data_IF_786534146647
#
_entry.id   IF_786534146647
#
_cell.length_a   1.000
_cell.length_b   1.000
_cell.length_c   1.000
_cell.angle_alpha   90.00
_cell.angle_beta   90.00
_cell.angle_gamma   90.00
#
_symmetry.space_group_name_H-M   'P 1'
#
loop_
_entity.id
_entity.type
_entity.pdbx_description
1 polymer ?
#
# COMPACT_ATOMS: atom_id res chain seq x y z
N UNK A 1 15.28 8.31 -5.38
CA UNK A 1 14.83 9.73 -4.25
C UNK A 1 13.68 8.21 -3.35
N UNK A 2 13.60 9.01 -2.06
CA UNK A 2 12.41 8.19 -1.57
C UNK A 2 10.90 8.91 -2.05
N UNK A 3 10.92 7.45 -2.24
CA UNK A 3 9.25 7.27 -2.96
C UNK A 3 8.43 7.12 -1.67
N UNK A 4 7.21 7.72 -1.22
CA UNK A 4 5.85 7.66 -0.54
C UNK A 4 4.98 6.48 -1.02
N UNK A 5 4.18 6.21 -0.24
CA UNK A 5 2.80 5.26 -0.95
C UNK A 5 1.58 4.89 0.04
N UNK A 6 0.96 4.39 -0.32
CA UNK A 6 -0.32 3.83 0.71
C UNK A 6 -0.82 2.91 0.34
N UNK A 7 -0.80 1.81 1.48
CA UNK A 7 -1.03 0.72 1.30
C UNK A 7 -2.58 0.52 1.95
N UNK A 8 -3.49 -0.05 0.65
CA UNK A 8 -5.06 -0.18 1.21
C UNK A 8 -5.50 -2.37 1.07
N UNK A 9 -5.51 -2.30 2.11
CA UNK A 9 -5.84 -3.93 2.61
C UNK A 9 -7.46 -4.00 2.61
N UNK A 10 -7.80 -4.78 2.03
CA UNK A 10 -9.51 -5.17 1.48
C UNK A 10 -9.93 -6.53 1.82
N UNK A 11 -10.94 -6.58 2.13
CA UNK A 11 -11.72 -7.58 2.07
C UNK A 11 -13.33 -7.44 2.14
N UNK A 12 -14.40 -8.22 2.48
CA UNK A 12 -16.20 -8.20 2.06
C UNK A 12 -16.21 -7.18 3.33
N UNK A 13 -15.60 -7.45 4.35
CA UNK A 13 -16.61 -6.01 4.99
C UNK A 13 -15.57 -4.84 5.54
N UNK A 14 -13.89 -4.64 5.15
CA UNK A 14 -14.06 -3.60 5.70
C UNK A 14 -12.67 -3.10 4.91
N UNK A 15 -12.01 -2.05 4.35
CA UNK A 15 -10.53 -2.02 4.51
C UNK A 15 -10.09 -0.87 4.85
N UNK A 16 -8.54 -1.18 5.32
CA UNK A 16 -7.63 -0.22 6.00
C UNK A 16 -6.45 -0.35 5.04
N UNK A 17 -6.05 1.27 5.50
CA UNK A 17 -4.97 1.93 4.56
C UNK A 17 -3.95 2.15 5.75
N UNK A 18 -2.32 1.95 5.35
CA UNK A 18 -1.35 1.90 6.10
C UNK A 18 0.07 3.01 5.02
N UNK A 19 -0.11 4.30 5.55
CA UNK A 19 1.13 5.05 4.88
C UNK A 19 2.47 4.89 5.22
N UNK A 20 3.45 4.27 4.13
CA UNK A 20 4.92 4.36 4.32
C UNK A 20 5.62 5.24 3.38
N UNK A 21 6.73 5.79 4.04
CA UNK A 21 7.51 6.97 4.13
C UNK A 21 8.47 6.51 2.79
N UNK A 22 9.39 5.35 2.35
CA UNK A 22 10.42 5.12 2.05
C UNK A 22 10.17 4.22 1.63
N UNK A 23 10.90 4.21 -0.17
CA UNK A 23 10.91 2.92 -0.45
C UNK A 23 9.76 2.20 -1.06
N UNK A 24 8.57 2.81 -1.72
CA UNK A 24 7.11 2.29 -2.45
C UNK A 24 7.50 2.26 -4.11
N UNK A 25 8.65 2.28 -4.33
CA UNK A 25 8.83 1.18 -5.75
C UNK A 25 8.17 -0.21 -6.04
N UNK A 26 7.34 -0.66 -6.87
CA UNK A 26 6.83 -2.28 -6.34
C UNK A 26 8.21 -3.02 -5.87
N UNK A 27 9.25 -2.86 -6.08
CA UNK A 27 10.11 -3.61 -5.42
C UNK A 27 10.02 -3.44 -4.41
N UNK A 28 9.99 -2.31 -3.51
CA UNK A 28 9.98 -1.88 -1.90
C UNK A 28 8.62 -2.50 -1.44
N UNK A 29 7.82 -2.31 -2.00
CA UNK A 29 6.66 -2.94 -1.92
C UNK A 29 6.39 -4.33 -1.31
N UNK A 30 7.01 -4.99 -2.68
CA UNK A 30 6.62 -6.42 -2.87
C UNK A 30 7.58 -7.03 -1.13
N UNK A 31 8.56 -6.36 -0.77
CA UNK A 31 9.20 -6.70 0.29
C UNK A 31 8.06 -6.40 1.36
N UNK A 32 8.04 -5.48 1.63
CA UNK A 32 7.11 -5.21 2.64
C UNK A 32 6.07 -6.21 2.85
N UNK A 33 5.09 -6.70 1.40
CA UNK A 33 4.12 -7.90 1.48
C UNK A 33 5.04 -8.60 2.21
N UNK A 34 6.15 -9.24 1.57
CA UNK A 34 6.53 -10.23 1.83
C UNK A 34 6.79 -10.31 3.21
N UNK A 35 6.99 -9.60 3.80
CA UNK A 35 7.56 -9.40 4.84
C UNK A 35 5.98 -9.49 6.13
N UNK A 36 4.96 -8.81 5.91
CA UNK A 36 3.62 -8.96 6.62
C UNK A 36 3.40 -10.39 6.34
N UNK A 37 3.50 -11.22 5.63
CA UNK A 37 2.99 -12.52 5.10
C UNK A 37 3.76 -13.23 6.36
N UNK A 38 5.15 -12.89 6.91
CA UNK A 38 5.18 -13.70 8.14
C UNK A 38 4.51 -13.14 9.30
N UNK A 39 3.67 -12.38 9.65
CA UNK A 39 3.01 -11.95 10.83
C UNK A 39 1.42 -12.21 10.51
N UNK A 40 1.31 -12.04 9.48
CA UNK A 40 -0.27 -12.46 9.56
C UNK A 40 -0.69 -14.09 9.37
N UNK A 41 -1.89 -13.99 9.51
CA UNK A 41 -2.98 -15.46 9.35
C UNK A 41 -2.05 -16.16 8.29
N UNK A 42 -2.14 -17.25 8.13
CA UNK A 42 -1.54 -17.99 6.74
C UNK A 42 -2.77 -17.81 5.82
N UNK A 43 -2.73 -18.05 4.56
CA UNK A 43 -3.56 -18.07 3.71
C UNK A 43 -4.22 -19.29 3.82
N UNK A 44 -5.31 -19.67 3.78
CA UNK A 44 -6.44 -18.90 2.78
C UNK A 44 -7.47 -17.61 3.60
N UNK A 45 -6.49 -17.87 5.46
CA UNK A 45 -7.50 -16.90 5.90
C UNK A 45 -6.96 -15.68 5.56
N UNK A 46 -7.58 -14.23 5.92
CA UNK A 46 -6.86 -13.42 5.14
C UNK A 46 -8.11 -12.18 5.96
N UNK A 47 -7.92 -10.85 6.50
CA UNK A 47 -8.69 -10.44 7.66
C UNK A 47 -8.03 -9.09 7.15
N UNK A 48 -8.55 -8.10 6.54
CA UNK A 48 -8.08 -6.59 6.28
C UNK A 48 -6.96 -6.07 7.52
N UNK A 49 -7.87 -6.12 8.62
CA UNK A 49 -7.44 -5.14 9.71
C UNK A 49 -5.89 -5.64 10.22
N UNK A 50 -5.99 -7.47 10.61
CA UNK A 50 -5.36 -7.70 10.43
C UNK A 50 -3.95 -7.90 9.46
N UNK A 51 -4.43 -8.07 8.47
CA UNK A 51 -3.32 -7.86 7.36
C UNK A 51 -2.46 -6.80 7.55
N UNK A 52 -3.46 -5.40 7.80
CA UNK A 52 -2.84 -4.29 8.14
C UNK A 52 -2.02 -4.02 9.13
N UNK A 53 -1.94 -4.42 10.14
CA UNK A 53 -0.95 -4.86 11.39
C UNK A 53 -0.04 -5.41 10.81
N UNK A 54 0.02 -6.47 10.69
CA UNK A 54 0.62 -7.22 10.23
C UNK A 54 1.97 -6.88 9.53
N UNK A 55 1.49 -5.84 8.31
CA UNK A 55 2.14 -5.00 7.25
C UNK A 55 2.88 -4.11 7.94
N UNK A 56 2.15 -2.96 9.18
CA UNK A 56 3.23 -2.05 9.95
C UNK A 56 3.84 -2.92 10.76
N UNK A 57 4.15 -4.13 11.91
CA UNK A 57 4.97 -4.65 11.64
C UNK A 57 6.36 -4.98 11.17
N UNK A 58 6.09 -5.43 9.56
CA UNK A 58 6.78 -5.93 8.78
C UNK A 58 7.97 -5.18 8.27
N UNK A 59 7.05 -4.05 7.93
CA UNK A 59 7.45 -2.97 6.73
C UNK A 59 8.53 -2.08 8.26
N UNK A 60 8.35 -1.61 9.41
CA UNK A 60 9.31 -1.02 10.09
C UNK A 60 9.86 -2.28 10.71
N UNK A 61 9.97 -3.57 10.34
CA UNK A 61 11.06 -4.60 10.75
C UNK A 61 11.99 -4.70 9.82
N UNK A 62 11.84 -4.30 8.76
CA UNK A 62 12.33 -4.43 7.50
C UNK A 62 13.69 -2.41 7.29
N UNK A 63 12.31 -1.87 7.98
CA UNK A 63 13.43 -0.10 7.73
C UNK A 63 13.19 0.28 8.94
N UNK A 64 13.08 1.06 9.72
CA UNK A 64 13.77 2.37 10.57
C UNK A 64 12.32 2.05 11.19
N UNK A 65 12.03 2.64 12.57
CA UNK A 65 10.84 2.47 13.76
C UNK A 65 10.00 3.22 13.47
N UNK A 66 10.00 4.09 12.38
CA UNK A 66 8.99 5.08 11.86
C UNK A 66 9.28 5.79 10.77
N UNK A 67 7.76 5.84 10.07
CA UNK A 67 7.27 5.96 8.65
C UNK A 67 6.19 5.25 8.26
N UNK A 68 6.33 4.51 9.15
CA UNK A 68 4.90 3.47 8.75
C UNK A 68 3.66 4.04 9.67
N UNK A 69 2.75 4.23 9.29
CA UNK A 69 1.32 4.66 9.84
C UNK A 69 0.10 4.41 10.05
N UNK A 70 -0.82 3.54 10.51
CA UNK A 70 -2.51 3.70 10.34
C UNK A 70 -2.86 4.65 9.53
N UNK A 71 -3.65 5.00 8.97
CA UNK A 71 -4.34 6.29 8.29
C UNK A 71 -6.09 6.29 8.88
N UNK A 72 -6.64 6.94 8.86
CA UNK A 72 -8.14 6.97 9.24
C UNK A 72 -8.80 6.05 7.70
N UNK A 73 -9.70 6.25 8.24
CA UNK A 73 -10.97 5.27 7.16
C UNK A 73 -11.63 6.20 6.25
N UNK A 74 -11.88 5.47 5.52
CA UNK A 74 -12.65 6.51 4.20
C UNK A 74 -11.37 6.45 3.24
N UNK A 75 -12.08 6.95 1.65
CA UNK A 75 -11.44 6.56 -0.19
C UNK A 75 -9.54 7.24 0.51
N UNK A 76 -9.25 6.26 0.06
CA UNK A 76 -7.89 6.98 0.05
C UNK A 76 -6.99 8.02 -0.88
N UNK A 77 -7.85 8.62 -1.56
CA UNK A 77 -7.45 9.29 -1.94
C UNK A 77 -8.14 10.83 -1.73
N UNK A 78 -9.15 10.67 -0.35
CA UNK A 78 -9.13 11.59 0.01
C UNK A 78 -8.41 12.16 1.31
N UNK A 79 -8.48 10.75 1.96
CA UNK A 79 -7.19 10.26 2.81
C UNK A 79 -5.41 10.67 2.86
N UNK A 80 -5.02 10.29 1.84
CA UNK A 80 -4.07 10.41 1.42
C UNK A 80 -3.27 11.91 0.92
N UNK A 81 -3.76 13.10 1.18
CA UNK A 81 -3.54 14.06 1.64
C UNK A 81 -2.14 14.95 1.76
N UNK A 82 -1.02 13.71 1.49
CA UNK A 82 0.66 13.64 1.31
C UNK A 82 1.03 13.42 0.47
N UNK A 83 1.74 14.03 0.02
CA UNK A 83 2.77 13.90 -0.94
C UNK A 83 3.28 12.09 -1.30
N UNK A 84 2.71 11.63 -2.10
CA UNK A 84 2.78 10.36 -2.52
C UNK A 84 2.49 9.78 -3.81
N UNK A 85 3.41 9.15 -3.74
CA UNK A 85 4.00 8.78 -5.38
C UNK A 85 3.55 7.23 -5.70
N UNK A 86 2.75 6.17 -4.89
CA UNK A 86 2.37 5.11 -4.86
C UNK A 86 1.04 4.59 -4.68
N UNK A 87 0.36 4.04 -4.49
CA UNK A 87 -1.09 3.47 -4.52
C UNK A 87 -1.06 1.76 -4.68
N UNK A 88 -1.37 0.88 -3.41
CA UNK A 88 -1.48 -0.46 -3.43
C UNK A 88 -2.53 -0.93 -2.78
N UNK A 89 -3.55 -1.34 -4.04
CA UNK A 89 -4.72 -2.45 -3.24
C UNK A 89 -4.29 -3.84 -2.90
N UNK A 90 -4.24 -4.55 -1.44
CA UNK A 90 -4.39 -5.72 -1.34
C UNK A 90 -5.00 -6.49 -0.83
N UNK A 91 -5.81 -7.46 -1.63
CA UNK A 91 -7.23 -8.29 -1.56
C UNK A 91 -6.45 -9.41 -1.24
N UNK A 92 -7.65 -10.48 -0.69
CA UNK A 92 -7.43 -12.00 -0.97
C UNK A 92 -8.40 -12.56 -1.87
N UNK A 93 -8.10 -13.58 -3.58
CA UNK A 93 -9.00 -13.75 -4.22
C UNK A 93 -8.78 -15.35 -4.40
N UNK A 94 -9.99 -16.25 -3.96
CA UNK A 94 -9.64 -17.50 -4.04
C UNK A 94 -8.16 -18.34 -3.22
N UNK A 95 -8.23 -17.63 -2.15
CA UNK A 95 -7.05 -18.16 -1.05
C UNK A 95 -5.40 -17.59 -1.34
N UNK A 96 -5.67 -16.73 -2.80
CA UNK A 96 -3.97 -16.01 -2.85
C UNK A 96 -3.97 -14.49 -2.86
N UNK A 97 -2.76 -14.16 -2.39
CA UNK A 97 -3.23 -12.15 -2.66
C UNK A 97 -3.17 -11.58 -3.99
N UNK A 98 -3.94 -10.75 -4.09
CA UNK A 98 -3.91 -9.89 -5.25
C UNK A 98 -3.71 -8.77 -5.17
N UNK A 99 -2.86 -8.23 -5.87
CA UNK A 99 -2.36 -6.95 -5.71
C UNK A 99 -2.91 -6.02 -6.96
N UNK A 100 -3.10 -4.88 -6.67
CA UNK A 100 -3.27 -3.58 -7.35
C UNK A 100 -2.74 -2.41 -7.61
N UNK A 101 -1.40 -2.08 -8.14
CA UNK A 101 -0.35 -1.19 -8.35
C UNK A 101 -0.87 -0.12 -8.87
N UNK A 102 -0.84 1.37 -8.64
CA UNK A 102 -0.80 2.71 -9.28
C UNK A 102 0.02 3.75 -9.00
N UNK A 103 0.75 4.62 -9.98
CA UNK A 103 1.37 5.39 -9.68
C UNK A 103 0.67 6.74 -9.46
N UNK A 104 0.55 7.26 -8.57
CA UNK A 104 0.06 8.56 -8.06
C UNK A 104 0.71 9.66 -8.98
N UNK A 105 -0.12 10.19 -10.14
CA UNK A 105 0.48 11.83 -10.44
C UNK A 105 0.18 12.87 -9.60
N UNK A 106 1.54 13.27 -8.81
CA UNK A 106 0.71 14.41 -8.11
C UNK A 106 0.58 15.41 -8.16
N UNK A 107 -0.76 16.24 -8.31
CA UNK A 107 -0.97 17.52 -7.40
C UNK A 107 0.23 18.23 -6.77
N UNK A 108 0.77 19.38 -7.42
CA UNK A 108 1.84 19.50 -6.15
C UNK A 108 0.74 20.44 -5.60
N UNK A 109 0.74 19.87 -4.23
CA UNK A 109 0.28 20.26 -3.14
C UNK A 109 1.13 21.35 -2.56
N UNK A 110 1.04 22.41 -2.81
CA UNK A 110 2.02 23.29 -1.59
C UNK A 110 0.99 23.16 -0.02
N UNK A 111 0.86 22.74 0.80
CA UNK A 111 0.30 22.90 2.28
C UNK A 111 -0.31 24.18 2.32
N UNK A 112 -0.59 25.29 1.55
CA UNK A 112 -1.09 26.78 1.97
C UNK A 112 -2.38 26.90 1.30
N UNK A 113 -2.74 26.07 0.11
CA UNK A 113 -3.90 26.57 -0.59
C UNK A 113 -5.30 25.37 -0.14
N UNK A 114 -6.37 25.86 -0.05
CA UNK A 114 -7.63 25.51 0.56
C UNK A 114 -8.19 24.11 -0.74
N UNK A 115 -7.79 24.64 -1.62
CA UNK A 115 -8.34 23.48 -2.76
C UNK A 115 -8.05 22.26 -2.72
N UNK A 116 -8.43 21.14 -2.34
CA UNK A 116 -7.97 19.33 -1.97
C UNK A 116 -8.46 19.24 -4.23
N UNK A 117 -7.59 19.30 -4.83
CA UNK A 117 -7.81 18.75 -5.86
C UNK A 117 -7.91 16.99 -6.21
N UNK A 118 -8.47 16.50 -6.44
CA UNK A 118 -8.36 14.62 -6.25
C UNK A 118 -6.89 14.18 -6.73
N UNK A 119 -6.67 13.41 -5.75
CA UNK A 119 -5.17 12.68 -6.74
C UNK A 119 -5.83 11.97 -7.77
N UNK A 120 -4.82 12.42 -9.01
CA UNK A 120 -4.79 11.46 -9.93
C UNK A 120 -3.50 10.50 -10.20
N UNK A 121 -4.14 9.11 -10.49
CA UNK A 121 -3.47 8.05 -10.74
C UNK A 121 -3.63 6.60 -12.01
N UNK A 122 -3.07 6.33 -12.17
CA UNK A 122 -2.98 5.36 -13.02
C UNK A 122 -2.45 4.34 -12.89
N UNK A 123 -3.13 3.16 -13.36
CA UNK A 123 -2.74 1.32 -12.93
C UNK A 123 -1.79 1.27 -13.69
N UNK A 124 -0.82 0.63 -12.91
CA UNK A 124 0.85 0.05 -13.46
C UNK A 124 1.00 -1.81 -12.92
N UNK A 125 -0.15 -2.08 -12.49
CA UNK A 125 -0.23 -3.43 -12.27
C UNK A 125 -1.33 -4.19 -11.37
N UNK A 126 -1.94 -5.29 -12.11
CA UNK A 126 -3.18 -5.61 -11.54
C UNK A 126 -2.83 -7.47 -11.55
N UNK A 127 -2.73 -7.89 -10.44
CA UNK A 127 -2.59 -9.58 -10.47
C UNK A 127 -2.30 -10.05 -9.36
N UNK A 128 -1.65 -11.26 -9.39
CA UNK A 128 -1.65 -11.74 -8.20
C UNK A 128 -0.40 -11.86 -7.74
N UNK A 129 -0.16 -11.91 -6.58
CA UNK A 129 1.40 -11.64 -5.63
C UNK A 129 2.05 -12.06 -6.48
N UNK A 130 2.45 -13.45 -6.92
CA UNK A 130 3.18 -13.88 -7.36
C UNK A 130 4.14 -13.34 -8.41
N UNK A 131 2.92 -13.09 -9.86
CA UNK A 131 2.96 -11.86 -10.59
C UNK A 131 3.38 -10.91 -10.53
N UNK A 132 3.20 -10.22 -9.21
CA UNK A 132 3.49 -8.88 -8.83
C UNK A 132 5.20 -8.99 -8.33
N UNK A 133 5.47 -9.91 -8.26
CA UNK A 133 7.05 -10.62 -7.62
C UNK A 133 8.09 -10.47 -9.04
N UNK A 134 7.26 -11.48 -10.31
CA UNK A 134 8.29 -10.30 -11.04
C UNK A 134 8.48 -9.59 -12.27
N UNK A 135 6.65 -8.55 -11.87
CA UNK A 135 6.45 -7.09 -12.19
C UNK A 135 7.73 -6.21 -11.29
N UNK A 136 7.70 -6.55 -10.47
CA UNK A 136 8.60 -5.46 -8.97
C UNK A 136 10.17 -5.59 -9.32
N UNK A 137 10.32 -6.84 -10.28
CA UNK A 137 11.97 -6.71 -10.37
C UNK A 137 12.35 -6.09 -11.82
N UNK A 138 11.93 -5.86 -12.54
CA UNK A 138 11.93 -5.40 -14.03
C UNK A 138 11.81 -4.08 -14.07
N UNK A 139 11.37 -3.47 -12.57
CA UNK A 139 10.88 -1.93 -12.25
C UNK A 139 11.89 -1.77 -11.30
#
# INVERSE_FOLDING_TARGET
MSTRGTYTFKDENCEHHVYHHYDNYPSGAADFIKAALSHAWPLPRFEADEFAAAFVVGAKGIGRPGGTRLMKTGDWEEISNWDIEYHYEITCLDGELHIVAEEVEGVEHCRWDEEQGLLQSHRIFEGSYAEFLEFAKIT
#
